data_IF_236513983134
#
_entry.id   IF_236513983134
#
_cell.length_a   1.000
_cell.length_b   1.000
_cell.length_c   1.000
_cell.angle_alpha   90.00
_cell.angle_beta   90.00
_cell.angle_gamma   90.00
#
_symmetry.space_group_name_H-M   'P 1'
#
loop_
_entity.id
_entity.type
_entity.pdbx_description
1 polymer ?
#
# COMPACT_ATOMS: atom_id res chain seq x y z
N UNK A 1 -26.71 -1.60 2.84
CA UNK A 1 -25.30 -1.62 2.37
C UNK A 1 -24.65 -0.16 2.54
N UNK A 2 -24.56 -0.69 4.14
CA UNK A 2 -23.70 0.84 4.58
C UNK A 2 -21.73 0.36 4.07
N UNK A 3 -21.91 1.55 2.91
CA UNK A 3 -21.51 2.64 2.37
C UNK A 3 -20.40 3.49 3.93
N UNK A 4 -20.13 2.65 4.39
CA UNK A 4 -18.88 3.23 5.76
C UNK A 4 -17.75 4.28 5.10
N UNK A 5 -18.06 5.28 5.62
CA UNK A 5 -17.48 6.35 5.32
C UNK A 5 -15.81 6.08 5.70
N UNK A 6 -14.74 6.29 4.65
CA UNK A 6 -13.66 5.54 5.29
C UNK A 6 -13.13 5.83 6.73
N UNK A 7 -12.50 5.09 7.78
CA UNK A 7 -12.17 5.09 9.07
C UNK A 7 -11.26 6.08 8.55
N UNK A 8 -11.32 6.98 9.77
CA UNK A 8 -10.04 7.63 9.75
C UNK A 8 -8.80 7.06 9.86
N UNK A 9 -7.55 7.99 9.57
CA UNK A 9 -6.50 7.17 9.24
C UNK A 9 -6.19 5.63 8.09
N UNK A 10 -7.00 5.56 7.18
CA UNK A 10 -7.34 4.26 6.84
C UNK A 10 -5.93 5.20 5.57
N UNK A 11 -6.05 6.26 4.55
CA UNK A 11 -4.81 6.87 3.89
C UNK A 11 -3.78 6.43 4.69
N UNK A 12 -3.40 7.02 5.87
CA UNK A 12 -2.10 6.53 6.48
C UNK A 12 -1.63 4.94 6.62
N UNK A 13 -2.65 4.21 7.46
CA UNK A 13 -2.36 2.99 7.32
C UNK A 13 -2.11 2.64 5.58
N UNK A 14 -2.66 2.66 4.38
CA UNK A 14 -2.47 2.88 2.93
C UNK A 14 -0.99 2.80 2.29
N UNK A 15 -0.44 4.30 3.34
CA UNK A 15 1.19 4.71 3.19
C UNK A 15 1.74 2.90 3.83
N UNK A 16 1.46 2.94 5.21
CA UNK A 16 2.27 1.90 6.10
C UNK A 16 2.28 0.61 5.26
N UNK A 17 1.00 0.21 4.57
CA UNK A 17 0.91 -0.84 4.03
C UNK A 17 1.78 -0.95 2.05
N UNK A 18 2.07 0.15 1.66
CA UNK A 18 2.94 0.31 1.07
C UNK A 18 4.11 -0.31 1.12
N UNK A 19 4.61 0.85 2.43
CA UNK A 19 5.93 0.40 2.69
C UNK A 19 6.71 -1.02 2.85
N UNK A 20 5.41 -1.53 3.53
CA UNK A 20 5.17 -3.28 4.33
C UNK A 20 5.85 -4.38 3.21
N UNK A 21 4.78 -3.57 1.71
CA UNK A 21 4.88 -4.60 0.82
C UNK A 21 5.99 -4.31 0.15
N UNK A 22 6.48 -3.69 0.07
CA UNK A 22 8.03 -2.96 -0.50
C UNK A 22 9.23 -3.55 -0.13
N UNK A 23 8.99 -3.86 0.88
CA UNK A 23 10.10 -4.51 2.00
C UNK A 23 10.48 -5.87 2.27
N UNK A 24 11.48 -6.14 1.57
CA UNK A 24 11.32 -7.98 1.67
C UNK A 24 11.24 -8.43 3.21
N UNK A 25 9.82 -9.44 3.57
CA UNK A 25 9.75 -9.22 5.18
C UNK A 25 9.09 -11.47 4.39
N UNK A 26 9.02 -12.08 5.67
CA UNK A 26 8.24 -13.42 5.26
C UNK A 26 6.93 -13.42 4.65
N UNK A 27 6.26 -14.75 3.85
CA UNK A 27 4.97 -14.55 3.94
C UNK A 27 4.06 -13.96 4.84
N UNK A 28 3.39 -13.13 4.39
CA UNK A 28 2.27 -12.34 5.13
C UNK A 28 2.78 -11.52 6.44
N UNK A 29 3.78 -11.09 5.91
CA UNK A 29 4.24 -10.41 6.99
C UNK A 29 3.72 -8.85 7.12
N UNK A 30 3.39 -8.35 6.07
CA UNK A 30 2.90 -7.14 5.53
C UNK A 30 1.86 -7.10 6.47
N UNK A 31 0.40 -8.30 6.05
CA UNK A 31 -0.87 -8.50 6.78
C UNK A 31 -0.48 -8.68 8.41
N UNK A 32 0.14 -9.08 8.68
CA UNK A 32 0.44 -9.43 10.78
C UNK A 32 0.73 -8.05 10.77
N UNK A 33 1.77 -6.84 10.22
CA UNK A 33 2.26 -5.92 10.92
C UNK A 33 1.05 -5.11 10.67
N UNK A 34 0.32 -5.06 9.70
CA UNK A 34 -0.95 -4.23 9.32
C UNK A 34 -1.48 -4.53 10.66
N UNK A 35 -2.57 -5.61 10.81
CA UNK A 35 -3.14 -6.33 11.62
C UNK A 35 -2.47 -5.48 13.18
N UNK A 36 -1.00 -5.87 13.65
CA UNK A 36 -0.85 -5.60 14.63
C UNK A 36 -0.61 -3.81 15.30
N UNK A 37 -0.42 -3.02 13.93
CA UNK A 37 -0.62 -1.11 14.05
C UNK A 37 -2.12 -0.96 14.40
N UNK A 38 -2.97 -1.67 13.66
CA UNK A 38 -4.60 -1.24 13.93
C UNK A 38 -5.05 -2.12 15.27
N UNK A 39 -4.61 -3.16 15.32
CA UNK A 39 -5.31 -3.34 16.88
C UNK A 39 -4.18 -2.53 17.71
N UNK A 40 -2.81 -1.92 17.81
CA UNK A 40 -2.46 -1.12 18.96
C UNK A 40 -3.16 0.74 18.86
N UNK A 41 -3.54 0.47 18.03
CA UNK A 41 -4.35 2.00 17.61
C UNK A 41 -2.88 2.55 17.04
N UNK A 42 -2.58 2.53 15.67
CA UNK A 42 -0.85 3.20 15.60
C UNK A 42 -1.07 3.70 14.38
N UNK A 43 -2.87 3.96 13.91
CA UNK A 43 -3.62 4.22 12.89
C UNK A 43 -3.18 5.76 12.31
N UNK A 44 -2.70 7.03 12.64
CA UNK A 44 -2.36 7.84 12.37
C UNK A 44 -0.81 8.32 12.48
N UNK A 45 -0.19 9.04 11.99
CA UNK A 45 1.45 10.27 12.00
C UNK A 45 1.61 10.38 13.11
N UNK A 46 0.74 10.81 13.85
CA UNK A 46 0.86 11.07 15.22
C UNK A 46 0.68 10.01 16.51
N UNK A 47 -0.42 8.96 16.08
CA UNK A 47 -0.29 7.83 16.91
C UNK A 47 1.52 6.81 16.61
N UNK A 48 1.10 6.57 15.47
CA UNK A 48 2.46 5.87 15.31
C UNK A 48 3.59 6.80 16.01
N UNK A 49 3.97 7.86 15.85
CA UNK A 49 4.97 8.86 16.00
C UNK A 49 5.37 9.02 17.21
N UNK A 50 4.61 9.03 18.48
CA UNK A 50 4.27 8.76 20.16
C UNK A 50 4.99 7.54 20.25
N UNK A 51 5.07 6.51 18.82
CA UNK A 51 5.87 5.20 20.02
C UNK A 51 6.97 5.26 20.11
N UNK A 52 7.72 4.97 20.57
CA UNK A 52 9.26 4.63 20.92
C UNK A 52 9.75 3.84 19.44
N UNK A 53 10.70 4.08 19.06
CA UNK A 53 10.94 3.44 18.26
C UNK A 53 11.37 1.94 18.02
N UNK A 54 11.92 1.61 19.22
CA UNK A 54 11.91 -0.43 19.82
C UNK A 54 10.63 -0.74 19.69
N UNK A 55 9.28 -0.26 19.91
CA UNK A 55 8.31 -0.70 20.10
C UNK A 55 7.29 -1.50 18.45
N UNK A 56 7.91 -0.03 17.76
CA UNK A 56 7.68 -0.64 16.59
C UNK A 56 8.61 -1.76 15.86
N UNK A 57 9.94 -1.33 16.62
CA UNK A 57 10.89 -2.36 15.24
C UNK A 57 10.67 -3.65 15.65
N UNK A 58 10.66 -3.89 17.45
CA UNK A 58 9.80 -5.35 17.59
C UNK A 58 8.53 -5.88 17.02
N UNK A 59 7.44 -5.15 17.34
CA UNK A 59 6.24 -5.45 16.46
C UNK A 59 6.63 -6.04 14.69
N UNK A 60 7.39 -5.32 14.44
CA UNK A 60 8.01 -5.67 12.62
C UNK A 60 8.62 -7.18 12.78
N UNK A 61 9.29 -7.33 13.91
CA UNK A 61 10.53 -8.56 14.18
C UNK A 61 9.32 -9.57 14.37
N UNK A 62 8.43 -9.60 15.11
CA UNK A 62 7.39 -10.41 15.22
C UNK A 62 6.32 -10.98 14.32
N UNK A 63 6.10 -9.14 13.06
CA UNK A 63 5.18 -9.60 12.01
C UNK A 63 6.20 -10.30 10.87
N UNK A 64 7.48 -10.53 11.26
CA UNK A 64 8.72 -10.86 10.12
C UNK A 64 9.33 -10.46 9.49
N UNK A 65 9.11 -9.44 9.86
CA UNK A 65 10.27 -8.60 8.84
C UNK A 65 12.17 -8.76 9.41
N UNK A 66 12.47 -9.83 9.69
CA UNK A 66 13.83 -10.50 10.44
C UNK A 66 14.89 -8.61 10.00
N UNK A 67 15.53 -8.95 9.32
CA UNK A 67 16.80 -8.31 8.72
C UNK A 67 16.39 -6.69 8.88
N UNK A 68 15.52 -6.34 8.45
CA UNK A 68 14.39 -5.35 8.13
C UNK A 68 13.77 -4.42 9.17
N UNK A 69 13.57 -4.97 9.95
CA UNK A 69 12.24 -4.36 11.39
C UNK A 69 13.09 -3.16 12.07
N UNK A 70 14.61 -3.05 12.03
CA UNK A 70 14.85 -1.55 12.65
C UNK A 70 15.09 -0.34 11.13
N UNK A 71 15.70 -0.74 10.07
CA UNK A 71 15.12 -0.18 9.19
C UNK A 71 14.20 0.55 9.01
N UNK A 72 13.26 -0.54 8.10
CA UNK A 72 11.79 -0.45 8.10
C UNK A 72 10.81 0.27 9.21
N UNK A 73 11.25 0.35 10.43
CA UNK A 73 10.60 1.00 12.16
C UNK A 73 11.18 2.52 11.53
N UNK A 74 12.56 2.97 11.56
CA UNK A 74 13.00 3.85 11.12
C UNK A 74 12.17 4.69 10.08
N UNK A 75 11.99 3.92 8.57
CA UNK A 75 11.68 4.53 7.65
C UNK A 75 10.56 4.99 7.85
N UNK A 76 9.29 4.26 8.90
CA UNK A 76 7.73 4.51 8.84
C UNK A 76 7.97 5.41 10.14
N UNK A 77 8.58 5.76 11.13
CA UNK A 77 8.71 6.77 11.88
C UNK A 77 8.93 8.04 11.12
N UNK A 78 10.21 8.50 10.37
CA UNK A 78 10.48 9.22 9.41
C UNK A 78 9.03 10.04 8.42
N UNK A 79 8.72 8.77 7.93
CA UNK A 79 7.38 9.18 6.90
C UNK A 79 6.48 9.75 8.10
N UNK A 80 5.91 9.32 9.05
CA UNK A 80 4.90 9.66 9.85
C UNK A 80 5.20 11.14 10.60
N UNK A 81 6.86 11.34 10.47
CA UNK A 81 7.10 12.67 10.91
C UNK A 81 7.08 13.51 10.12
N UNK A 82 7.52 13.20 9.01
CA UNK A 82 7.07 14.17 7.43
C UNK A 82 5.85 14.49 7.09
N UNK A 83 4.88 13.24 7.54
CA UNK A 83 3.48 14.12 7.92
C UNK A 83 3.12 15.25 8.58
N UNK A 84 3.20 14.73 9.43
CA UNK A 84 3.34 15.72 10.35
C UNK A 84 3.57 17.08 10.58
N UNK A 85 4.63 17.14 10.06
CA UNK A 85 5.79 18.12 9.88
C UNK A 85 5.10 19.43 8.77
N UNK A 86 4.36 18.75 7.85
CA UNK A 86 4.47 19.09 6.48
C UNK A 86 2.95 18.96 5.58
N UNK A 87 2.34 18.25 6.42
CA UNK A 87 1.00 17.61 5.83
C UNK A 87 -0.07 17.56 6.63
N UNK A 88 -0.25 17.76 7.98
CA UNK A 88 -0.88 17.73 8.86
C UNK A 88 -1.28 16.83 9.35
N UNK A 89 -0.56 15.55 9.08
CA UNK A 89 -0.25 14.63 9.90
C UNK A 89 -1.13 13.31 8.67
N UNK A 90 -1.71 13.68 7.61
CA UNK A 90 -2.63 12.87 6.69
C UNK A 90 -2.17 13.00 5.55
N UNK A 91 -1.95 11.96 4.80
CA UNK A 91 -1.91 12.08 2.81
C UNK A 91 -3.08 12.49 2.73
N UNK A 92 -4.37 13.27 2.62
CA UNK A 92 -5.20 13.81 2.26
C UNK A 92 -4.67 15.15 2.11
N UNK A 93 -4.16 15.68 3.26
CA UNK A 93 -3.44 17.28 2.92
C UNK A 93 -2.02 17.28 1.32
N UNK A 94 -1.92 15.91 1.34
CA UNK A 94 -0.92 15.93 -0.04
C UNK A 94 -1.71 15.58 -1.13
N UNK A 95 -2.93 15.21 -1.19
CA UNK A 95 -3.70 14.94 -1.82
C UNK A 95 -4.64 16.22 -2.63
N UNK A 96 -4.81 17.34 -1.40
CA UNK A 96 -5.31 18.25 -1.54
C UNK A 96 -4.17 19.36 -2.19
N UNK A 97 -3.12 19.74 -1.69
CA UNK A 97 -1.83 20.23 -2.48
C UNK A 97 -1.55 19.62 -3.87
N UNK A 98 -1.43 18.60 -4.43
CA UNK A 98 -1.63 17.80 -5.56
C UNK A 98 -3.06 18.43 -5.94
N UNK A 99 -3.93 19.72 -6.26
CA UNK A 99 -4.89 19.79 -6.75
C UNK A 99 -5.45 18.74 -7.59
N UNK A 100 -5.74 17.39 -7.09
CA UNK A 100 -6.54 16.49 -7.36
C UNK A 100 -5.68 15.90 -8.92
N UNK A 101 -4.41 16.19 -9.27
CA UNK A 101 -3.18 15.95 -10.26
C UNK A 101 -2.73 14.22 -9.86
N UNK A 102 -3.13 13.45 -10.27
CA UNK A 102 -2.07 12.35 -9.81
C UNK A 102 -0.82 12.30 -10.34
N UNK A 103 -0.25 12.94 -11.38
CA UNK A 103 1.01 13.38 -11.67
C UNK A 103 1.45 13.97 -10.34
N UNK A 104 0.61 14.96 -10.20
CA UNK A 104 1.32 15.81 -9.04
C UNK A 104 1.76 14.99 -7.39
N UNK A 105 0.45 14.12 -7.49
CA UNK A 105 0.40 13.52 -6.14
C UNK A 105 1.39 12.43 -5.64
N UNK A 106 1.73 12.02 -7.15
CA UNK A 106 2.91 10.67 -7.10
C UNK A 106 4.62 11.30 -7.01
N UNK A 107 4.54 12.46 -7.64
CA UNK A 107 5.65 13.51 -7.20
C UNK A 107 5.72 14.01 -5.57
N UNK A 108 5.02 14.28 -5.36
CA UNK A 108 4.60 14.42 -3.80
C UNK A 108 5.12 13.41 -2.36
N UNK A 109 4.68 12.64 -3.24
CA UNK A 109 4.75 11.14 -2.24
C UNK A 109 5.69 10.45 -2.23
N UNK A 110 6.60 10.63 -3.58
CA UNK A 110 8.04 10.49 -3.62
C UNK A 110 9.17 10.90 -3.56
N UNK A 111 8.67 12.59 -2.50
CA UNK A 111 9.56 12.64 -1.65
C UNK A 111 9.32 12.28 -0.65
N UNK A 112 8.34 12.09 -0.08
CA UNK A 112 8.49 11.33 1.68
C UNK A 112 9.87 10.12 1.51
N UNK A 113 10.17 10.40 3.03
CA UNK A 113 10.89 8.90 3.31
C UNK A 113 10.30 8.09 3.35
N UNK A 114 11.30 7.03 2.61
CA UNK A 114 11.10 5.66 2.88
C UNK A 114 10.55 5.51 1.18
N UNK A 115 9.71 6.22 0.68
CA UNK A 115 8.70 5.94 -0.13
C UNK A 115 9.38 5.95 -1.98
N UNK A 116 9.75 4.24 -1.86
CA UNK A 116 10.07 4.23 -3.55
C UNK A 116 9.23 4.08 -4.50
N UNK A 117 9.47 4.00 -6.02
CA UNK A 117 8.56 4.18 -6.89
C UNK A 117 7.32 2.91 -6.62
N UNK A 118 7.49 1.58 -6.12
CA UNK A 118 6.59 0.53 -6.09
C UNK A 118 5.94 1.08 -4.88
N UNK A 119 6.36 1.78 -3.95
CA UNK A 119 5.66 2.00 -2.69
C UNK A 119 4.41 2.94 -2.77
N UNK A 120 4.80 3.61 -3.43
CA UNK A 120 3.93 5.14 -4.40
C UNK A 120 2.86 4.24 -5.18
N UNK A 121 3.61 3.42 -6.53
CA UNK A 121 2.42 2.84 -7.23
C UNK A 121 1.72 1.98 -6.01
N UNK A 122 1.74 1.64 -5.02
CA UNK A 122 0.98 0.54 -4.58
C UNK A 122 0.35 0.84 -4.13
N UNK A 123 0.89 2.22 -3.20
CA UNK A 123 -0.20 2.99 -2.63
C UNK A 123 -0.89 3.47 -3.50
N UNK A 124 -1.15 4.21 -4.71
CA UNK A 124 -2.02 4.59 -5.33
C UNK A 124 -3.10 3.53 -5.98
N UNK A 125 -2.75 2.59 -5.68
CA UNK A 125 -3.59 1.44 -6.74
C UNK A 125 -4.85 1.17 -5.35
N UNK A 126 -4.01 1.09 -4.06
CA UNK A 126 -5.25 0.71 -2.97
C UNK A 126 -5.93 2.05 -2.85
N UNK A 127 -5.79 3.07 -2.63
CA UNK A 127 -6.55 4.00 -2.41
C UNK A 127 -7.26 4.29 -3.88
N UNK A 128 -7.74 3.71 -5.04
CA UNK A 128 -9.03 4.20 -5.76
C UNK A 128 -10.37 3.93 -5.24
N UNK A 129 -10.11 3.65 -4.01
CA UNK A 129 -11.51 3.17 -3.68
C UNK A 129 -12.26 4.39 -2.40
N UNK A 130 -11.00 5.43 -2.62
CA UNK A 130 -11.28 6.84 -1.63
C UNK A 130 -11.49 7.39 -2.28
N UNK A 131 -10.01 7.46 -3.36
CA UNK A 131 -9.72 8.69 -4.42
C UNK A 131 -10.06 8.64 -5.73
N UNK A 132 -11.26 9.18 -6.02
CA UNK A 132 -11.60 7.92 -7.18
C UNK A 132 -10.67 8.88 -8.82
N UNK A 133 -10.34 9.95 -8.19
CA UNK A 133 -9.02 10.66 -9.80
C UNK A 133 -7.76 9.52 -9.56
N UNK A 134 -7.88 8.12 -8.80
CA UNK A 134 -6.49 7.59 -9.01
C UNK A 134 -6.93 6.41 -10.29
N UNK A 135 -8.51 6.28 -10.53
CA UNK A 135 -9.61 5.15 -11.26
C UNK A 135 -8.45 5.64 -12.56
N UNK A 136 -8.74 4.41 -13.52
CA UNK A 136 -8.29 3.11 -13.31
C UNK A 136 -6.65 3.29 -13.06
N UNK A 137 -5.98 2.69 -12.29
CA UNK A 137 -4.65 2.44 -11.69
C UNK A 137 -4.11 0.69 -11.61
N UNK A 138 -3.26 0.44 -12.28
CA UNK A 138 -2.41 -0.96 -11.93
C UNK A 138 -1.23 -0.41 -12.00
N UNK A 139 -0.15 -0.95 -10.71
CA UNK A 139 1.11 -0.80 -10.81
C UNK A 139 1.71 -2.07 -11.49
N UNK A 140 2.98 -1.61 -12.06
CA UNK A 140 3.59 -2.29 -13.35
C UNK A 140 3.51 -3.66 -13.25
N UNK A 141 3.74 -4.51 -11.81
CA UNK A 141 3.66 -5.94 -11.39
C UNK A 141 2.16 -5.80 -11.55
N UNK A 142 0.87 -5.79 -11.29
CA UNK A 142 0.21 -6.01 -11.76
C UNK A 142 0.04 -6.01 -12.84
N UNK A 143 0.27 -5.16 -13.98
CA UNK A 143 -0.26 -5.27 -15.34
C UNK A 143 1.14 -6.66 -16.04
N UNK A 144 2.71 -6.68 -15.46
CA UNK A 144 2.84 -7.77 -15.78
C UNK A 144 2.27 -9.42 -15.64
N UNK A 145 1.64 -9.29 -14.28
CA UNK A 145 0.96 -10.13 -14.34
C UNK A 145 -0.43 -11.20 -15.39
N UNK A 146 -1.05 -9.33 -15.26
CA UNK A 146 -2.23 -9.24 -16.38
C UNK A 146 -1.81 -9.62 -17.58
N UNK A 147 -0.75 -9.28 -18.25
CA UNK A 147 -0.38 -9.81 -19.55
C UNK A 147 -0.16 -11.48 -19.69
N UNK A 148 1.02 -11.94 -18.61
CA UNK A 148 0.74 -13.43 -18.04
C UNK A 148 -0.31 -13.97 -18.46
N UNK A 149 -1.28 -14.15 -17.65
CA UNK A 149 -2.41 -13.85 -17.64
C UNK A 149 -3.53 -13.92 -18.78
N UNK A 150 -3.01 -13.49 -19.71
CA UNK A 150 -4.36 -12.68 -20.43
C UNK A 150 -5.51 -12.12 -20.12
N UNK A 151 -5.32 -11.14 -19.11
CA UNK A 151 -6.05 -10.04 -18.68
C UNK A 151 -6.05 -9.00 -19.03
N UNK A 152 -5.47 -8.69 -19.99
CA UNK A 152 -4.85 -7.19 -20.75
C UNK A 152 -3.38 -6.25 -20.14
N UNK A 153 -3.64 -5.89 -21.16
CA UNK A 153 -1.77 -4.98 -21.11
C UNK A 153 -1.66 -3.37 -20.18
N UNK A 154 -2.97 -2.74 -19.91
CA UNK A 154 -3.31 -1.85 -19.28
C UNK A 154 -3.98 -1.65 -17.81
N UNK A 155 -4.18 -0.41 -17.37
CA UNK A 155 -5.20 -0.73 -16.35
C UNK A 155 -6.52 -0.64 -16.46
N UNK A 156 -6.74 0.13 -18.26
CA UNK A 156 -8.16 0.20 -18.58
C UNK A 156 -8.73 -1.04 -19.13
N UNK A 157 -7.55 -1.93 -19.52
CA UNK A 157 -7.99 -3.16 -20.33
C UNK A 157 -8.39 -4.14 -19.20
N UNK A 158 -7.61 -3.94 -17.85
CA UNK A 158 -7.72 -4.67 -16.47
C UNK A 158 -9.10 -4.44 -16.04
N UNK A 159 -9.19 -2.99 -15.83
CA UNK A 159 -10.86 -2.62 -15.42
C UNK A 159 -12.07 -3.06 -15.71
N UNK A 160 -11.95 -3.30 -17.22
CA UNK A 160 -12.89 -3.69 -18.07
C UNK A 160 -13.54 -5.55 -17.72
N UNK A 161 -12.42 -6.20 -16.82
CA UNK A 161 -12.59 -7.30 -16.20
C UNK A 161 -13.34 -7.78 -15.16
N UNK A 162 -13.58 -6.70 -14.08
CA UNK A 162 -14.40 -6.84 -12.58
C UNK A 162 -15.16 -5.52 -12.45
N UNK A 163 -16.45 -5.55 -11.56
CA UNK A 163 -16.37 -4.38 -11.08
C UNK A 163 -15.81 -2.82 -10.58
N UNK A 164 -15.50 -1.25 -10.61
CA UNK A 164 -14.63 -0.26 -10.47
C UNK A 164 -14.03 -0.90 -8.95
N UNK A 165 -15.70 -1.29 -7.90
CA UNK A 165 -14.47 -1.06 -6.59
C UNK A 165 -13.90 -2.47 -6.38
N UNK A 166 -13.93 -3.35 -7.20
CA UNK A 166 -12.88 -4.77 -7.04
C UNK A 166 -11.32 -4.73 -7.86
N UNK A 167 -11.70 -3.59 -8.90
CA UNK A 167 -9.76 -3.56 -9.78
C UNK A 167 -9.01 -3.41 -8.47
N UNK A 168 -8.60 -2.36 -7.69
CA UNK A 168 -8.12 -2.58 -6.31
C UNK A 168 -7.46 -3.91 -5.59
N UNK A 169 -8.66 -4.64 -5.45
CA UNK A 169 -8.14 -5.80 -4.94
C UNK A 169 -7.54 -6.94 -6.06
N UNK A 170 -7.89 -6.99 -7.56
CA UNK A 170 -7.37 -7.43 -8.28
C UNK A 170 -5.75 -7.50 -8.78
N UNK A 171 -5.86 -5.84 -8.67
CA UNK A 171 -4.16 -5.75 -8.77
C UNK A 171 -3.47 -5.95 -7.98
N UNK A 172 -3.81 -5.53 -7.21
CA UNK A 172 -2.84 -6.17 -5.58
C UNK A 172 -2.33 -7.61 -5.56
N UNK A 173 -3.47 -8.22 -6.27
CA UNK A 173 -3.64 -10.00 -5.90
C UNK A 173 -2.95 -9.90 -7.14
N UNK A 174 -2.66 -9.63 -8.38
CA UNK A 174 -2.00 -9.90 -9.54
C UNK A 174 -0.36 -9.45 -9.37
N UNK A 175 -0.05 -8.07 -8.42
CA UNK A 175 1.07 -7.54 -8.11
C UNK A 175 1.59 -8.34 -7.32
N UNK A 176 0.71 -9.20 -6.34
CA UNK A 176 1.25 -10.40 -5.48
C UNK A 176 2.01 -11.87 -5.82
N UNK A 177 1.16 -12.24 -6.88
CA UNK A 177 1.47 -13.02 -7.74
C UNK A 177 2.55 -12.94 -8.69
N UNK A 178 2.91 -11.66 -9.19
CA UNK A 178 4.26 -11.66 -10.14
C UNK A 178 5.49 -11.60 -8.60
N UNK A 179 5.28 -11.04 -7.54
CA UNK A 179 6.29 -10.81 -6.43
C UNK A 179 6.81 -11.81 -5.87
N UNK A 180 5.71 -13.34 -6.13
CA UNK A 180 5.82 -14.35 -5.11
C UNK A 180 6.56 -15.36 -6.41
N UNK A 181 6.80 -15.10 -7.99
CA UNK A 181 6.56 -15.80 -9.15
C UNK A 181 5.60 -16.94 -8.82
N UNK A 182 4.23 -16.42 -8.16
CA UNK A 182 3.39 -17.38 -7.49
C UNK A 182 2.18 -18.05 -8.57
N UNK A 183 2.71 -18.32 -10.09
CA UNK A 183 1.67 -18.54 -11.00
C UNK A 183 1.76 -20.10 -11.10
N UNK A 184 2.89 -20.87 -10.46
CA UNK A 184 2.66 -22.54 -10.22
C UNK A 184 1.11 -23.01 -9.76
N UNK A 185 0.60 -21.97 -8.52
CA UNK A 185 -0.52 -22.11 -7.94
C UNK A 185 -1.69 -21.76 -8.88
N UNK A 186 -1.48 -21.23 -9.49
CA UNK A 186 -2.69 -21.08 -10.57
C UNK A 186 -3.32 -21.95 -11.57
N UNK A 187 -2.02 -22.04 -12.02
CA UNK A 187 -2.48 -23.78 -12.79
C UNK A 187 -2.62 -24.72 -12.11
N UNK A 188 -2.65 -25.42 -10.83
CA UNK A 188 -2.62 -26.57 -10.23
C UNK A 188 -4.37 -26.12 -10.11
N UNK A 189 -4.91 -24.92 -9.81
CA UNK A 189 -6.65 -24.84 -9.49
C UNK A 189 -7.14 -24.43 -10.31
N UNK A 190 -6.96 -24.24 -11.96
CA UNK A 190 -7.41 -23.67 -13.00
C UNK A 190 -7.48 -25.09 -14.13
N UNK A 191 -6.56 -26.72 -12.84
CA UNK A 191 -6.72 -27.80 -13.87
C UNK A 191 -7.67 -29.10 -13.06
N UNK A 192 -8.42 -28.31 -11.71
CA UNK A 192 -8.42 -29.04 -10.79
C UNK A 192 -10.16 -28.59 -10.79
#
# INVERSE_FOLDING_TARGET
MSQGMPEEGSAFLGLCAAMLRTTPGAPSSALRAMEALRLRGWRSAGALGAQPAGSLESLLREAGYKGHAAPLSRRLHAMAAHLAERWEGTPDALRLAAGGQVAALRRLLRKMPGLGKAAVDSFCQDMQLLWTELYPFAEPRALRAARRLRLGGDAAALAGNCPPEELPRLAAALAQIERQDGYTLLTRRLSA
#
